data_IF_270937129306
#
_entry.id   IF_270937129306
#
_cell.length_a   1.000
_cell.length_b   1.000
_cell.length_c   1.000
_cell.angle_alpha   90.00
_cell.angle_beta   90.00
_cell.angle_gamma   90.00
#
_symmetry.space_group_name_H-M   'P 1'
#
loop_
_entity.id
_entity.type
_entity.pdbx_description
1 polymer ?
#
# COMPACT_ATOMS: atom_id res chain seq x y z
N UNK A 1 -6.69 1.52 -1.12
CA UNK A 1 -5.56 -0.05 -1.09
C UNK A 1 -4.45 0.55 -2.00
N UNK A 2 -3.30 0.07 -1.33
CA UNK A 2 -2.02 0.26 -1.64
C UNK A 2 -1.58 -1.43 -1.43
N UNK A 3 -1.07 -1.66 -3.41
CA UNK A 3 -0.41 -2.97 -2.83
C UNK A 3 0.80 -2.57 -4.00
N UNK A 4 1.89 -3.21 -3.35
CA UNK A 4 3.66 -2.88 -3.42
C UNK A 4 4.65 -3.81 -2.55
N UNK A 5 4.84 -4.56 -3.69
CA UNK A 5 6.00 -5.33 -2.59
C UNK A 5 6.98 -4.71 -1.67
N UNK A 6 7.54 -3.33 -1.81
CA UNK A 6 8.59 -2.49 -1.72
C UNK A 6 8.21 -1.22 -0.62
N UNK A 7 6.68 -1.62 -0.44
CA UNK A 7 6.16 0.07 -0.07
C UNK A 7 6.77 0.68 0.39
N UNK A 8 6.84 0.25 1.95
CA UNK A 8 7.53 1.05 3.31
C UNK A 8 9.05 1.39 2.94
N UNK A 9 9.51 2.73 3.70
CA UNK A 9 10.77 3.20 3.61
C UNK A 9 10.81 4.19 4.56
N UNK A 10 11.65 4.12 5.16
CA UNK A 10 12.58 5.05 6.27
C UNK A 10 13.50 6.35 5.83
N UNK A 11 13.50 6.40 4.29
CA UNK A 11 14.34 7.22 4.21
C UNK A 11 13.64 8.60 3.83
N UNK A 12 14.11 9.95 4.35
CA UNK A 12 13.18 10.37 4.57
C UNK A 12 12.85 11.32 3.23
N UNK A 13 13.36 11.35 1.91
CA UNK A 13 12.90 11.98 0.72
C UNK A 13 11.35 10.74 0.14
N UNK A 14 11.54 10.12 0.94
CA UNK A 14 10.21 8.91 0.74
C UNK A 14 9.27 9.52 1.42
N UNK A 15 9.95 9.39 2.58
CA UNK A 15 8.59 9.75 3.71
C UNK A 15 8.18 10.99 3.54
N UNK A 16 8.52 11.67 3.13
CA UNK A 16 8.41 13.67 2.84
C UNK A 16 7.21 13.76 1.36
N UNK A 17 8.12 12.81 0.09
CA UNK A 17 6.61 12.34 -0.33
C UNK A 17 5.74 11.99 -0.20
N UNK A 18 5.78 10.65 0.48
CA UNK A 18 4.77 10.28 0.90
C UNK A 18 3.49 11.36 1.75
N UNK A 19 4.12 12.06 2.63
CA UNK A 19 3.09 13.01 3.55
C UNK A 19 2.72 13.71 2.36
N UNK A 20 3.09 14.50 1.43
CA UNK A 20 2.41 15.43 0.38
C UNK A 20 1.44 14.55 -0.22
N UNK A 21 1.77 13.15 -0.95
CA UNK A 21 0.50 12.67 -1.77
C UNK A 21 -0.55 12.49 -0.92
N UNK A 22 -0.48 12.25 0.45
CA UNK A 22 -1.48 11.83 1.64
C UNK A 22 -1.83 12.94 1.96
N UNK A 23 -1.70 13.93 1.76
CA UNK A 23 -2.01 15.31 2.43
C UNK A 23 -2.88 16.06 1.02
N UNK A 24 -2.80 15.86 -0.35
CA UNK A 24 -3.60 15.95 -1.32
C UNK A 24 -4.91 15.01 -1.19
N UNK A 25 -4.84 13.73 -0.72
CA UNK A 25 -5.99 12.57 -0.68
C UNK A 25 -7.06 12.95 0.24
N UNK A 26 -8.56 12.96 0.32
CA UNK A 26 -8.82 13.72 0.50
C UNK A 26 -9.65 13.46 2.39
N UNK A 27 -9.97 14.30 3.13
CA UNK A 27 -10.17 14.11 4.30
C UNK A 27 -10.87 13.18 4.66
N UNK A 28 -11.47 12.73 3.92
CA UNK A 28 -12.78 11.44 4.02
C UNK A 28 -11.81 10.04 3.80
N UNK A 29 -9.98 10.14 4.32
CA UNK A 29 -9.94 8.79 4.09
C UNK A 29 -10.15 7.99 5.43
N UNK A 30 -10.67 7.24 5.68
CA UNK A 30 -11.15 6.49 6.89
C UNK A 30 -9.81 5.05 6.96
N UNK A 31 -9.81 4.52 5.76
CA UNK A 31 -9.15 3.47 6.06
C UNK A 31 -7.99 3.36 4.80
N UNK A 32 -6.95 3.20 4.93
CA UNK A 32 -5.76 2.51 4.12
C UNK A 32 -5.67 1.04 4.06
N UNK A 33 -5.39 0.29 3.40
CA UNK A 33 -5.08 -1.42 3.31
C UNK A 33 -3.64 -1.46 2.23
N UNK A 34 -2.50 -2.21 3.10
CA UNK A 34 -1.19 -1.80 2.15
C UNK A 34 -1.01 -4.10 2.37
N UNK A 35 -1.01 -4.09 0.85
CA UNK A 35 -0.15 -5.69 1.14
C UNK A 35 1.40 -5.25 0.24
N UNK A 36 2.12 -6.13 0.90
CA UNK A 36 3.48 -5.77 1.03
C UNK A 36 3.68 -6.90 1.25
N UNK A 37 5.31 -7.05 0.91
CA UNK A 37 6.71 -8.64 1.02
C UNK A 37 7.03 -8.11 2.60
N UNK A 38 7.19 -9.20 3.32
CA UNK A 38 7.77 -9.24 4.00
C UNK A 38 9.10 -8.81 3.66
N UNK A 39 9.92 -7.77 4.57
CA UNK A 39 11.16 -7.59 4.61
C UNK A 39 12.24 -8.62 4.63
N UNK A 40 13.41 -8.73 3.54
CA UNK A 40 14.45 -9.62 4.19
C UNK A 40 15.10 -9.05 5.63
N UNK A 41 15.62 -9.89 6.43
CA UNK A 41 16.49 -9.43 7.14
C UNK A 41 16.81 -8.16 7.50
N UNK A 42 17.98 -8.20 6.46
CA UNK A 42 18.87 -7.19 5.94
C UNK A 42 18.38 -5.65 5.59
N UNK A 43 17.10 -5.73 5.26
CA UNK A 43 16.19 -4.31 4.90
C UNK A 43 14.95 -4.13 6.05
N UNK A 44 14.86 -4.83 6.66
CA UNK A 44 13.81 -5.04 8.05
C UNK A 44 13.37 -3.64 8.85
N UNK A 45 14.66 -2.61 9.01
CA UNK A 45 15.27 -2.02 9.66
C UNK A 45 14.39 -0.28 8.57
N UNK A 46 14.77 -0.80 7.41
CA UNK A 46 14.48 0.53 6.52
C UNK A 46 13.48 0.13 5.70
N UNK A 47 12.57 -0.92 6.15
CA UNK A 47 11.20 -1.25 5.40
C UNK A 47 10.45 -1.38 6.64
N UNK A 48 10.69 -0.46 7.71
CA UNK A 48 9.36 -0.76 8.46
C UNK A 48 8.58 -0.17 8.68
N UNK A 49 6.99 -0.06 9.02
CA UNK A 49 6.12 0.36 8.71
C UNK A 49 5.58 1.75 10.02
N UNK A 50 6.52 1.73 10.53
CA UNK A 50 6.19 2.67 11.56
C UNK A 50 6.38 4.34 11.34
N UNK A 51 7.15 4.61 10.50
CA UNK A 51 7.16 6.22 10.09
C UNK A 51 6.18 6.33 9.03
N UNK A 52 5.92 5.54 8.11
CA UNK A 52 4.72 5.89 7.39
C UNK A 52 3.40 6.03 8.06
N UNK A 53 3.22 4.93 8.95
CA UNK A 53 1.74 4.91 9.56
C UNK A 53 1.89 6.33 10.66
N UNK A 54 3.02 6.66 11.20
CA UNK A 54 2.91 7.71 11.62
C UNK A 54 2.38 9.05 11.53
N UNK A 55 2.85 8.92 10.04
CA UNK A 55 2.25 10.44 8.79
C UNK A 55 0.85 10.06 9.03
N UNK A 56 0.12 9.12 8.10
CA UNK A 56 -1.49 8.95 8.06
C UNK A 56 -1.87 9.05 9.69
N UNK A 57 -1.38 8.91 10.93
CA UNK A 57 -2.05 9.14 12.42
C UNK A 57 -1.91 10.63 12.26
N UNK A 58 -0.96 11.48 11.47
CA UNK A 58 -0.48 12.38 12.01
C UNK A 58 -1.39 13.51 11.52
N UNK A 59 -2.11 12.66 10.38
CA UNK A 59 -2.68 13.34 9.00
C UNK A 59 -4.65 13.44 9.85
N UNK A 60 -5.15 11.73 10.10
CA UNK A 60 -6.03 11.49 10.42
C UNK A 60 -5.41 10.24 11.84
N UNK A 61 -5.98 10.86 13.20
CA UNK A 61 -5.85 10.17 14.46
C UNK A 61 -6.15 8.95 14.19
N UNK A 62 -7.76 8.56 13.89
CA UNK A 62 -8.67 7.35 13.58
C UNK A 62 -8.22 6.63 12.41
N UNK A 63 -7.77 6.58 11.60
CA UNK A 63 -7.35 6.29 10.80
C UNK A 63 -7.11 4.46 10.85
N UNK A 64 -7.61 3.67 10.16
CA UNK A 64 -7.98 2.24 10.04
C UNK A 64 -6.48 1.82 9.38
N UNK A 65 -5.50 1.51 9.72
CA UNK A 65 -4.33 0.81 8.86
C UNK A 65 -4.55 -0.66 8.85
N UNK A 66 -4.61 -1.03 7.82
CA UNK A 66 -4.47 -2.79 7.68
C UNK A 66 -2.96 -3.58 6.69
N UNK A 67 -2.49 -3.97 7.57
CA UNK A 67 -1.13 -4.57 6.92
C UNK A 67 -1.19 -6.19 6.75
N UNK A 68 -1.18 -5.79 5.21
CA UNK A 68 -1.18 -7.71 4.79
C UNK A 68 -0.12 -8.12 4.22
N UNK A 69 0.52 -8.93 4.32
CA UNK A 69 1.86 -9.96 3.92
C UNK A 69 1.50 -10.67 2.97
N UNK A 70 1.88 -10.92 1.83
CA UNK A 70 1.84 -11.83 0.95
C UNK A 70 2.98 -11.63 -0.18
N UNK A 71 3.04 -12.69 -1.09
CA UNK A 71 4.28 -12.84 -1.94
C UNK A 71 2.89 -13.06 -3.42
N UNK A 72 2.03 -13.31 -3.06
CA UNK A 72 1.04 -13.96 -4.29
C UNK A 72 0.92 -12.35 -5.29
N UNK A 73 0.96 -11.12 -4.86
CA UNK A 73 0.83 -9.78 -6.17
C UNK A 73 2.32 -9.41 -6.03
N UNK A 74 3.21 -9.34 -7.29
CA UNK A 74 3.95 -8.63 -7.30
C UNK A 74 3.92 -7.26 -7.61
N UNK A 75 2.66 -6.50 -8.91
CA UNK A 75 2.80 -5.65 -9.31
C UNK A 75 2.27 -4.69 -8.74
N UNK A 76 2.27 -3.45 -9.28
CA UNK A 76 2.51 -2.27 -7.87
C UNK A 76 0.73 -1.03 -8.41
N UNK A 77 -0.09 -1.26 -7.57
CA UNK A 77 -1.02 -0.84 -7.72
C UNK A 77 -2.25 -0.31 -6.58
N UNK A 78 -2.08 0.91 -6.80
CA UNK A 78 -2.95 2.05 -5.70
C UNK A 78 -4.57 2.26 -6.22
N UNK A 79 -5.02 1.96 -5.31
CA UNK A 79 -6.39 1.87 -5.64
C UNK A 79 -7.40 2.43 -4.72
N UNK A 80 -8.59 3.33 -5.39
CA UNK A 80 -9.40 3.89 -4.81
C UNK A 80 -10.47 2.74 -5.10
N UNK A 81 -10.88 1.83 -3.65
CA UNK A 81 -11.88 0.83 -3.91
C UNK A 81 -13.07 1.04 -3.77
N UNK A 82 -13.09 2.32 -2.96
CA UNK A 82 -15.06 2.83 -3.22
C UNK A 82 -14.93 3.14 -4.60
N UNK A 83 -14.43 4.03 -5.47
CA UNK A 83 -14.84 3.98 -6.52
C UNK A 83 -14.14 3.37 -8.10
N UNK A 84 -13.65 1.82 -7.58
CA UNK A 84 -12.67 1.33 -8.43
C UNK A 84 -12.31 1.83 -9.50
N UNK A 85 -11.09 2.87 -9.04
CA UNK A 85 -10.56 3.44 -10.07
C UNK A 85 -8.77 3.36 -9.06
N UNK A 86 -7.80 3.44 -10.13
CA UNK A 86 -6.69 3.19 -9.53
C UNK A 86 -5.60 3.38 -10.63
N UNK A 87 -4.09 3.67 -10.46
CA UNK A 87 -3.38 3.60 -10.64
C UNK A 87 -2.20 2.79 -11.03
N UNK A 88 -1.90 2.13 -11.58
CA UNK A 88 -0.43 0.85 -11.95
C UNK A 88 1.05 2.01 -11.98
N UNK A 89 1.85 1.15 -11.13
CA UNK A 89 3.31 1.89 -11.04
C UNK A 89 4.32 1.06 -11.84
N UNK A 90 5.32 1.75 -12.23
CA UNK A 90 6.56 1.34 -12.85
C UNK A 90 7.54 0.45 -11.57
N UNK A 91 7.28 1.54 -10.72
CA UNK A 91 8.20 1.12 -9.56
C UNK A 91 7.69 1.53 -8.22
N UNK A 92 7.76 0.83 -7.18
CA UNK A 92 7.84 1.11 -5.70
C UNK A 92 7.53 2.66 -5.35
N UNK A 93 7.17 3.13 -4.60
CA UNK A 93 7.34 4.75 -4.14
C UNK A 93 8.68 5.11 -3.55
N UNK A 94 9.53 4.08 -3.38
CA UNK A 94 10.85 4.27 -2.96
C UNK A 94 11.84 4.25 -4.11
N UNK A 95 11.13 3.81 -5.13
CA UNK A 95 11.93 4.06 -6.88
C UNK A 95 11.94 5.47 -7.35
N UNK A 96 10.29 6.38 -7.19
CA UNK A 96 9.80 6.98 -8.42
C UNK A 96 10.63 8.08 -8.07
N UNK A 97 11.85 9.19 -7.38
CA UNK A 97 12.54 9.91 -7.36
C UNK A 97 13.88 9.54 -7.67
N UNK A 98 14.25 8.20 -8.09
CA UNK A 98 15.79 7.40 -8.02
C UNK A 98 15.35 6.50 -9.72
N UNK A 99 14.72 6.40 -10.84
CA UNK A 99 14.28 5.81 -11.65
C UNK A 99 13.62 6.42 -12.42
N UNK A 100 13.56 6.05 -14.26
CA UNK A 100 12.78 6.23 -14.71
C UNK A 100 10.86 5.45 -14.15
N UNK A 101 10.22 5.83 -14.15
CA UNK A 101 9.14 5.58 -13.65
C UNK A 101 7.80 5.65 -14.58
N UNK A 102 7.22 4.77 -14.79
CA UNK A 102 5.79 4.80 -15.63
C UNK A 102 4.81 4.79 -14.77
N UNK A 103 3.86 5.84 -14.80
CA UNK A 103 2.74 5.80 -13.78
C UNK A 103 1.31 5.74 -15.25
N UNK A 104 0.04 4.84 -14.68
CA UNK A 104 -0.71 4.63 -15.65
C UNK A 104 -2.07 4.73 -15.16
N UNK A 105 -3.24 4.93 -16.02
CA UNK A 105 -4.69 4.91 -14.96
C UNK A 105 -5.03 3.36 -15.39
N UNK A 106 -5.42 2.75 -14.12
CA UNK A 106 -6.05 1.02 -14.10
C UNK A 106 -7.36 1.85 -15.29
N UNK A 107 -7.60 0.62 -16.18
CA UNK A 107 -9.31 0.58 -16.24
C UNK A 107 -10.10 0.55 -15.49
N UNK A 108 -11.56 1.19 -15.08
CA UNK A 108 -12.15 0.24 -14.15
C UNK A 108 -12.30 -1.29 -14.27
N UNK A 109 -12.42 -1.98 -15.32
CA UNK A 109 -12.14 -3.12 -15.18
C UNK A 109 -11.27 -3.76 -14.62
N UNK A 110 -10.33 -3.34 -15.03
CA UNK A 110 -8.67 -3.76 -14.00
C UNK A 110 -8.81 -3.80 -12.78
N UNK A 111 -9.37 -2.18 -12.68
CA UNK A 111 -8.88 -2.00 -11.31
C UNK A 111 -10.23 -2.65 -10.17
N UNK A 112 -11.20 -3.11 -10.77
CA UNK A 112 -12.27 -4.11 -10.14
C UNK A 112 -11.30 -5.37 -9.63
N UNK A 113 -10.64 -6.04 -10.90
CA UNK A 113 -10.11 -7.40 -10.98
C UNK A 113 -8.93 -7.60 -9.84
N UNK A 114 -8.68 -6.55 -10.00
CA UNK A 114 -7.31 -6.33 -8.55
C UNK A 114 -7.59 -6.73 -7.57
N UNK A 115 -8.49 -5.30 -7.25
CA UNK A 115 -10.16 -5.29 -5.71
C UNK A 115 -10.03 -6.65 -5.60
N UNK A 116 -11.16 -7.55 -6.35
CA UNK A 116 -11.30 -8.43 -6.41
C UNK A 116 -10.55 -9.94 -6.05
N UNK A 117 -9.29 -9.93 -6.49
CA UNK A 117 -7.66 -10.85 -6.17
C UNK A 117 -7.31 -9.97 -4.41
N UNK A 118 -7.22 -9.16 -4.31
CA UNK A 118 -6.92 -8.72 -2.70
C UNK A 118 -7.96 -8.81 -1.93
N UNK A 119 -9.06 -8.85 -2.15
CA UNK A 119 -10.48 -9.07 -1.21
C UNK A 119 -10.11 -10.63 -0.78
N UNK A 120 -9.74 -11.51 -1.85
CA UNK A 120 -9.62 -12.81 -1.47
C UNK A 120 -8.39 -13.11 -0.78
N UNK A 121 -7.32 -12.67 -0.76
CA UNK A 121 -6.33 -12.90 -0.59
C UNK A 121 -6.21 -12.77 1.67
N UNK A 122 -7.14 -11.22 1.26
CA UNK A 122 -7.46 -10.85 2.42
C UNK A 122 -7.90 -11.79 3.80
N UNK A 123 -9.27 -12.66 2.87
CA UNK A 123 -10.21 -13.24 4.04
C UNK A 123 -9.32 -14.97 3.60
N UNK A 124 -8.25 -15.38 3.50
CA UNK A 124 -7.54 -16.65 3.40
C UNK A 124 -6.94 -16.58 4.47
N UNK A 125 -6.56 -15.37 4.83
CA UNK A 125 -5.23 -14.71 5.67
C UNK A 125 -6.58 -14.63 7.41
N UNK A 126 -7.76 -14.28 7.27
CA UNK A 126 -8.55 -14.35 8.38
C UNK A 126 -8.45 -15.73 9.15
N UNK A 127 -9.20 -16.57 7.64
CA UNK A 127 -9.57 -18.17 8.12
C UNK A 127 -8.45 -18.75 8.54
N UNK A 128 -7.11 -18.64 8.26
CA UNK A 128 -5.75 -19.25 8.34
C UNK A 128 -5.55 -19.22 9.80
N UNK A 129 -6.15 -18.13 10.68
CA UNK A 129 -5.78 -17.27 11.78
C UNK A 129 -6.91 -17.69 12.88
N UNK A 130 -8.00 -18.05 12.88
CA UNK A 130 -9.07 -18.64 13.32
C UNK A 130 -8.71 -20.15 13.90
N UNK A 131 -8.20 -20.88 13.09
CA UNK A 131 -8.12 -22.10 13.04
C UNK A 131 -7.08 -22.63 14.25
N UNK A 132 -5.84 -21.83 14.27
CA UNK A 132 -4.67 -22.03 15.13
C UNK A 132 -5.32 -20.80 16.93
N UNK A 133 -6.19 -20.89 17.48
CA UNK A 133 -6.52 -20.38 18.62
C UNK A 133 -7.49 -21.14 19.33
#
# INVERSE_FOLDING_TARGET
MIIDAFFYSNEESVLNLFKKMIIELSDSLQSITFFTQEPKPKDAKKRSPNAMHNILKSINSDIIIKDIRTDEIHDRFWLDADNKKGIVMGTSLNGVTKKLTLIDYLQPYDAKAVLDIANEISKTQQTGKEEHE
#
